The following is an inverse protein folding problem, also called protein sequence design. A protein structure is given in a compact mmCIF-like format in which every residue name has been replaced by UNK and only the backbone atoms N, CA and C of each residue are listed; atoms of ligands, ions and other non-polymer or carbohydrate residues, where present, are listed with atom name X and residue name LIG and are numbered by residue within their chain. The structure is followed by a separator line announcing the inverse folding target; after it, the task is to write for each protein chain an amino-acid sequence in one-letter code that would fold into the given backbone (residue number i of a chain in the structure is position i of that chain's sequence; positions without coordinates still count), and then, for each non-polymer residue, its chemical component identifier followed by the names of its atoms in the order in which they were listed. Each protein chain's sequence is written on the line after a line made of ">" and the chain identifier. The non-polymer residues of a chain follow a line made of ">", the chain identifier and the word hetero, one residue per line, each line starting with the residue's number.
data_IF_404311284100
#
_entry.id   IF_404311284100
#
_cell.length_a   1.000
_cell.length_b   1.000
_cell.length_c   1.000
_cell.angle_alpha   90.00
_cell.angle_beta   90.00
_cell.angle_gamma   90.00
#
_symmetry.space_group_name_H-M   'P 1'
#
loop_
_entity.id
_entity.type
_entity.pdbx_description
1 polymer ?
#
# COMPACT_ATOMS: atom_id res chain seq x y z
N UNK A 1 -15.76 10.01 -5.75
CA UNK A 1 -14.36 9.72 -6.73
C UNK A 1 -14.03 10.55 -7.49
N UNK A 2 -12.75 10.76 -8.09
CA UNK A 2 -12.63 11.52 -8.74
C UNK A 2 -12.67 12.27 -10.31
N UNK A 3 -12.75 10.34 -10.99
CA UNK A 3 -13.11 10.19 -12.11
C UNK A 3 -14.90 11.03 -12.36
N UNK A 4 -14.48 11.80 -14.12
CA UNK A 4 -15.46 12.64 -14.25
C UNK A 4 -15.69 12.58 -15.57
N UNK A 5 -15.00 11.29 -16.59
CA UNK A 5 -15.66 10.87 -17.60
C UNK A 5 -14.92 9.47 -18.19
N UNK A 6 -15.71 8.46 -18.12
CA UNK A 6 -14.98 7.28 -19.16
C UNK A 6 -15.39 7.05 -20.41
N UNK A 7 -14.85 7.10 -21.63
CA UNK A 7 -14.70 6.79 -23.15
C UNK A 7 -14.42 5.88 -22.88
N UNK A 8 -15.02 4.49 -24.06
CA UNK A 8 -14.64 3.85 -24.60
C UNK A 8 -14.82 3.42 -26.34
N UNK A 9 -13.38 3.59 -27.23
CA UNK A 9 -13.69 3.64 -28.68
C UNK A 9 -12.99 2.27 -29.20
N UNK A 10 -13.88 1.57 -29.24
CA UNK A 10 -12.96 -0.16 -29.51
C UNK A 10 -12.50 -0.10 -31.25
N UNK A 11 -12.84 0.93 -32.23
CA UNK A 11 -12.73 1.14 -33.41
C UNK A 11 -10.72 1.38 -33.22
N UNK A 12 -10.57 2.67 -32.41
CA UNK A 12 -9.30 3.26 -32.56
C UNK A 12 -8.26 2.02 -31.03
N UNK A 13 -8.61 1.14 -30.38
CA UNK A 13 -8.64 0.53 -29.30
C UNK A 13 -8.11 1.07 -28.16
N UNK A 14 -9.15 2.70 -27.52
CA UNK A 14 -8.33 3.44 -26.71
C UNK A 14 -9.79 3.56 -25.47
N UNK A 15 -9.12 3.28 -24.45
CA UNK A 15 -9.70 3.44 -22.94
C UNK A 15 -9.63 5.06 -22.52
N UNK A 16 -10.29 5.67 -22.37
CA UNK A 16 -10.06 7.24 -21.69
C UNK A 16 -10.88 7.33 -20.04
N UNK A 17 -9.52 7.77 -19.50
CA UNK A 17 -10.75 8.17 -18.22
C UNK A 17 -9.99 9.74 -17.78
N UNK A 18 -11.18 10.58 -17.88
CA UNK A 18 -10.68 11.64 -17.03
C UNK A 18 -10.99 11.97 -15.88
N UNK A 19 -10.27 12.58 -14.79
CA UNK A 19 -10.30 12.60 -13.54
C UNK A 19 -10.01 14.05 -12.87
N UNK A 20 -10.46 14.48 -12.05
CA UNK A 20 -10.41 15.85 -11.80
C UNK A 20 -9.98 15.58 -9.77
N UNK A 21 -8.66 16.33 -9.92
CA UNK A 21 -8.03 16.36 -8.17
C UNK A 21 -7.93 17.49 -8.08
N UNK A 22 -7.97 18.05 -6.49
CA UNK A 22 -7.61 19.06 -5.90
C UNK A 22 -6.25 19.13 -5.82
N UNK A 23 -5.31 18.17 -6.28
CA UNK A 23 -3.48 18.23 -6.13
C UNK A 23 -3.49 18.83 -7.10
N UNK A 24 -2.17 19.39 -6.90
CA UNK A 24 -1.64 20.14 -8.01
C UNK A 24 -0.86 19.16 -8.88
N UNK A 25 -0.28 19.50 -10.25
CA UNK A 25 0.25 18.43 -10.95
C UNK A 25 1.30 17.33 -10.57
N UNK A 26 2.26 18.47 -9.87
CA UNK A 26 3.41 17.80 -9.17
C UNK A 26 3.37 17.10 -8.29
N UNK A 27 2.56 17.42 -7.66
CA UNK A 27 1.91 15.78 -6.83
C UNK A 27 1.38 14.44 -7.05
N UNK A 28 0.65 14.61 -8.26
CA UNK A 28 0.09 13.65 -9.19
C UNK A 28 1.07 12.78 -8.90
N UNK A 29 2.24 13.77 -9.72
CA UNK A 29 3.64 13.02 -10.69
C UNK A 29 4.15 12.52 -9.31
N UNK A 30 4.29 12.60 -8.15
CA UNK A 30 5.19 11.78 -7.33
C UNK A 30 5.73 10.87 -7.12
N UNK A 31 6.20 9.81 -7.29
CA UNK A 31 6.73 8.80 -6.92
C UNK A 31 6.82 8.21 -5.54
N UNK A 32 6.34 7.87 -5.09
CA UNK A 32 6.54 6.70 -3.72
C UNK A 32 7.18 5.27 -3.78
N UNK A 33 8.87 5.04 -3.96
CA UNK A 33 9.10 3.99 -4.57
C UNK A 33 9.14 3.30 -2.54
N UNK A 34 8.98 1.84 -2.74
CA UNK A 34 9.12 0.70 -1.39
C UNK A 34 10.01 -0.20 -2.10
N UNK A 35 10.54 -1.35 -1.36
CA UNK A 35 10.66 -2.54 -1.13
C UNK A 35 9.87 -3.31 -0.19
N UNK A 36 9.70 -4.41 -0.92
CA UNK A 36 9.34 -5.57 0.61
C UNK A 36 10.59 -7.03 0.23
N UNK A 37 10.97 -7.18 1.34
CA UNK A 37 11.87 -8.70 1.68
C UNK A 37 11.43 -9.42 1.93
N UNK A 38 10.73 -10.02 1.51
CA UNK A 38 9.39 -11.58 2.25
C UNK A 38 10.29 -12.26 2.55
N UNK A 39 10.86 -12.92 4.16
CA UNK A 39 11.46 -13.56 4.68
C UNK A 39 10.64 -14.96 5.37
N UNK A 40 9.08 -15.13 5.48
CA UNK A 40 8.56 -16.12 5.91
C UNK A 40 7.53 -16.28 5.12
N UNK A 41 6.47 -17.59 4.69
CA UNK A 41 5.49 -17.73 4.25
C UNK A 41 5.03 -19.10 4.74
N UNK A 42 4.00 -18.86 5.53
CA UNK A 42 3.52 -20.25 5.99
C UNK A 42 1.99 -20.33 5.74
N UNK A 43 1.98 -20.75 4.05
CA UNK A 43 0.01 -20.70 3.91
C UNK A 43 -0.83 -21.65 4.82
N UNK A 44 -2.35 -21.27 4.74
CA UNK A 44 -2.84 -19.59 4.28
C UNK A 44 -2.75 -18.50 5.30
N UNK A 45 -1.58 -19.29 6.48
CA UNK A 45 -2.51 -18.47 7.37
C UNK A 45 -1.34 -17.20 7.94
N UNK A 46 -0.37 -16.60 7.41
CA UNK A 46 0.68 -15.97 7.61
C UNK A 46 1.63 -15.78 6.52
N UNK A 47 2.23 -14.93 6.53
CA UNK A 47 3.45 -14.56 5.89
C UNK A 47 4.54 -13.38 6.71
N UNK A 48 5.76 -12.91 6.65
CA UNK A 48 6.59 -12.30 7.51
C UNK A 48 7.69 -11.68 6.64
N UNK A 49 7.28 -10.18 6.60
CA UNK A 49 8.45 -9.38 5.40
C UNK A 49 9.20 -8.30 5.80
N UNK A 50 10.14 -7.63 5.59
CA UNK A 50 10.53 -6.13 6.11
C UNK A 50 10.13 -5.43 4.64
N UNK A 51 9.74 -4.38 5.36
CA UNK A 51 9.38 -2.71 4.47
C UNK A 51 9.95 -1.87 4.32
N UNK A 52 10.49 -1.49 3.32
CA UNK A 52 11.39 0.00 3.53
C UNK A 52 11.03 0.80 2.32
N UNK A 53 11.19 1.77 2.64
CA UNK A 53 11.29 3.17 1.13
C UNK A 53 12.69 2.75 0.44
N UNK A 54 12.22 3.59 -0.75
CA UNK A 54 13.39 3.29 -2.11
C UNK A 54 13.18 4.51 -2.41
N UNK A 55 13.98 4.94 -3.15
CA UNK A 55 14.47 6.20 -4.12
C UNK A 55 13.53 5.46 -5.76
N UNK A 56 13.38 6.50 -6.61
CA UNK A 56 13.01 6.26 -7.90
C UNK A 56 13.85 5.05 -8.37
N UNK A 57 14.77 5.14 -7.86
CA UNK A 57 15.46 3.93 -8.84
C UNK A 57 15.44 2.35 -8.22
N UNK A 58 14.77 2.30 -7.14
CA UNK A 58 14.42 1.04 -6.12
C UNK A 58 15.97 0.97 -5.12
N UNK A 59 16.72 2.06 -4.95
CA UNK A 59 17.69 1.75 -4.39
C UNK A 59 17.10 2.29 -2.67
N UNK A 60 17.28 1.14 -1.36
CA UNK A 60 16.88 1.67 -0.51
C UNK A 60 17.04 2.59 0.46
N UNK A 61 16.57 3.25 1.00
CA UNK A 61 16.84 4.61 1.54
C UNK A 61 17.10 4.10 3.07
N UNK A 62 18.27 3.82 3.80
CA UNK A 62 19.18 3.41 4.71
C UNK A 62 18.13 4.44 5.94
N UNK A 63 18.06 5.68 5.55
CA UNK A 63 17.95 6.74 6.30
C UNK A 63 16.72 6.68 6.88
N UNK A 64 15.85 6.01 6.12
CA UNK A 64 14.01 6.09 6.50
C UNK A 64 13.97 4.51 7.07
N UNK A 65 12.81 4.61 8.15
CA UNK A 65 12.76 3.31 8.92
C UNK A 65 12.47 2.13 8.11
N UNK A 66 12.85 0.91 7.87
CA UNK A 66 12.48 -0.19 7.68
C UNK A 66 11.31 -1.00 9.52
N UNK A 67 10.48 -1.66 8.59
CA UNK A 67 9.91 -2.52 9.49
C UNK A 67 9.67 -4.06 9.58
N UNK A 68 9.98 -4.64 10.36
CA UNK A 68 9.73 -6.11 10.23
C UNK A 68 7.96 -6.36 10.80
N UNK A 69 7.58 -6.70 9.41
CA UNK A 69 6.16 -7.29 9.12
C UNK A 69 5.77 -8.45 9.40
N UNK A 70 4.80 -8.71 10.04
CA UNK A 70 3.70 -10.07 10.43
C UNK A 70 2.55 -10.16 10.02
N UNK A 71 2.15 -10.90 8.90
CA UNK A 71 0.48 -10.26 8.57
C UNK A 71 0.12 -12.19 9.05
N UNK A 72 -1.20 -12.11 9.68
CA UNK A 72 -1.90 -13.21 9.64
C UNK A 72 -3.14 -13.46 9.59
N UNK A 73 -3.48 -14.39 9.41
CA UNK A 73 -5.21 -14.78 9.33
C UNK A 73 -5.68 -15.27 9.64
N UNK A 74 -6.97 -15.66 10.63
CA UNK A 74 -7.65 -16.34 11.27
C UNK A 74 -9.46 -16.28 10.96
N UNK A 75 -9.74 -17.55 11.03
CA UNK A 75 -11.55 -17.21 10.86
C UNK A 75 -11.88 -16.56 12.36
N UNK A 76 -13.10 -15.82 11.58
CA UNK A 76 -13.92 -15.50 12.50
C UNK A 76 -15.19 -14.48 11.70
N UNK A 77 -16.11 -15.23 13.03
CA UNK A 77 -17.33 -15.14 12.31
C UNK A 77 -18.14 -15.91 11.35
N UNK A 78 -17.20 -16.41 10.33
CA UNK A 78 -17.94 -17.00 9.27
C UNK A 78 -17.19 -15.87 8.01
N UNK A 79 -16.08 -14.89 8.39
CA UNK A 79 -15.38 -14.30 7.77
C UNK A 79 -13.71 -14.72 8.15
N UNK A 80 -13.24 -13.84 7.63
CA UNK A 80 -11.47 -13.66 8.02
C UNK A 80 -11.13 -12.22 9.03
N UNK A 81 -10.43 -12.32 10.21
CA UNK A 81 -9.75 -11.29 10.73
C UNK A 81 -8.27 -11.73 9.97
N UNK A 82 -7.83 -10.55 9.45
CA UNK A 82 -6.62 -9.95 9.12
C UNK A 82 -6.05 -8.76 9.95
N UNK A 83 -4.62 -9.75 10.76
CA UNK A 83 -3.93 -8.90 12.20
C UNK A 83 -2.77 -8.64 10.93
N UNK A 84 -2.36 -7.37 11.16
CA UNK A 84 -1.09 -6.77 10.33
C UNK A 84 -0.16 -6.24 11.50
N UNK A 85 0.94 -6.93 12.08
CA UNK A 85 1.54 -6.16 12.69
C UNK A 85 3.17 -5.59 12.10
N UNK A 86 3.30 -4.21 12.40
CA UNK A 86 4.78 -3.79 11.86
C UNK A 86 5.10 -3.15 13.36
N UNK A 87 6.82 -3.80 12.98
CA UNK A 87 7.65 -3.36 14.49
C UNK A 87 8.93 -2.38 13.82
N UNK A 88 9.01 -1.23 14.04
CA UNK A 88 10.19 -0.85 14.58
C UNK A 88 10.88 -1.18 14.94
N UNK A 89 12.65 -0.61 14.54
CA UNK A 89 13.93 -0.82 15.48
C UNK A 89 13.59 0.18 17.16
N UNK A 90 13.12 1.55 16.62
CA UNK A 90 12.65 2.37 17.81
C UNK A 90 11.55 3.61 17.88
N UNK A 91 11.00 4.21 18.77
CA UNK A 91 9.69 4.55 19.10
C UNK A 91 9.88 5.69 18.08
N UNK A 92 10.96 6.43 17.99
CA UNK A 92 11.54 7.42 17.31
C UNK A 92 11.20 7.04 15.57
N UNK A 93 11.53 5.91 14.97
CA UNK A 93 11.39 5.41 14.14
C UNK A 93 9.82 5.12 13.31
N UNK A 94 9.08 4.96 14.88
CA UNK A 94 7.92 4.25 14.82
C UNK A 94 7.19 5.91 14.45
N UNK A 95 7.59 6.88 15.62
CA UNK A 95 7.04 8.11 15.59
C UNK A 95 7.09 8.97 13.89
N UNK A 96 8.21 8.83 13.35
CA UNK A 96 8.44 9.00 12.13
C UNK A 96 7.54 9.02 11.16
N UNK A 97 7.19 7.29 11.01
CA UNK A 97 6.67 7.15 9.82
C UNK A 97 5.10 6.94 9.87
N UNK A 98 4.52 7.28 11.24
CA UNK A 98 3.46 8.29 11.81
C UNK A 98 3.27 9.39 11.39
N UNK A 99 3.92 10.22 11.57
CA UNK A 99 4.26 11.45 11.27
C UNK A 99 3.93 11.73 9.49
N UNK A 100 4.89 11.15 8.78
CA UNK A 100 4.21 10.26 6.96
C UNK A 100 2.99 10.04 6.92
N UNK A 101 2.71 9.64 7.54
CA UNK A 101 0.74 9.00 7.37
C UNK A 101 0.79 7.70 7.10
N UNK A 102 1.29 6.67 7.50
CA UNK A 102 1.59 5.48 7.18
C UNK A 102 0.34 4.90 7.33
N UNK A 103 -0.75 5.52 8.83
CA UNK A 103 -1.76 4.41 9.15
C UNK A 103 -2.90 5.13 8.10
N UNK A 104 -2.72 5.95 6.96
CA UNK A 104 -3.37 6.73 6.43
C UNK A 104 -3.51 5.88 4.75
N UNK A 105 -2.40 5.56 5.01
CA UNK A 105 -1.81 4.85 3.78
C UNK A 105 -1.99 3.26 3.44
N UNK A 106 -1.82 2.91 4.91
CA UNK A 106 -2.41 1.04 5.09
C UNK A 106 -3.44 1.36 5.20
N UNK A 107 -4.07 2.17 5.45
CA UNK A 107 -5.85 1.96 5.96
C UNK A 107 -6.16 2.10 4.10
N UNK A 108 -6.29 3.04 3.66
CA UNK A 108 -6.63 3.26 2.44
C UNK A 108 -6.06 2.07 1.65
N UNK A 109 -5.17 1.66 1.76
CA UNK A 109 -4.75 -0.06 0.64
C UNK A 109 -6.14 -0.88 0.88
N UNK A 110 -5.69 -1.17 2.49
CA UNK A 110 -6.48 -2.45 3.32
C UNK A 110 -7.91 -2.59 3.02
N UNK A 111 -8.38 -1.47 2.56
CA UNK A 111 -9.73 -1.27 2.51
C UNK A 111 -10.18 -0.88 0.64
N UNK A 112 -9.07 -0.88 0.62
CA UNK A 112 -9.70 -2.01 -1.62
C UNK A 112 -9.63 -3.33 -1.32
N UNK A 113 -9.43 -4.19 -0.64
CA UNK A 113 -9.16 -5.78 -0.20
C UNK A 113 -10.81 -6.21 -0.53
N UNK A 114 -11.64 -5.68 0.11
CA UNK A 114 -13.25 -6.42 -0.39
C UNK A 114 -13.46 -5.77 -1.91
N UNK A 115 -13.74 -4.69 -1.67
CA UNK A 115 -14.15 -4.55 -3.41
C UNK A 115 -13.12 -5.41 -4.38
N UNK A 116 -12.00 -5.70 -4.29
CA UNK A 116 -11.23 -6.15 -5.21
C UNK A 116 -11.42 -8.25 -5.17
N UNK A 117 -11.80 -8.59 -3.72
CA UNK A 117 -12.58 -9.73 -3.56
C UNK A 117 -13.61 -9.77 -4.18
N UNK A 118 -14.58 -9.07 -4.14
CA UNK A 118 -16.31 -9.44 -4.87
C UNK A 118 -16.14 -9.02 -6.45
N UNK A 119 -14.82 -8.47 -7.08
CA UNK A 119 -15.29 -8.76 -8.47
C UNK A 119 -14.31 -10.30 -9.03
#
# INVERSE_FOLDING_TARGET
>A
MPVTDVQHDLENLTLTITADFAAPVQRIWQVYAGYWEITTVDEPTSFSFLDGFADPDFNPKPDLPVSVNVYTFAEHGGGTRATYVSTYESAEALQQVLDMGVVEGASSAINQIDDLLAS
#
